data_IF_650253403266
#
_entry.id   IF_650253403266
#
_cell.length_a   1.000
_cell.length_b   1.000
_cell.length_c   1.000
_cell.angle_alpha   90.00
_cell.angle_beta   90.00
_cell.angle_gamma   90.00
#
_symmetry.space_group_name_H-M   'P 1'
#
loop_
_entity.id
_entity.type
_entity.pdbx_description
1 polymer ?
#
# COMPACT_ATOMS: atom_id res chain seq x y z
N UNK A 1 2.95 7.46 11.10
CA UNK A 1 3.03 6.31 12.04
C UNK A 1 3.67 5.03 10.70
N UNK A 2 4.62 4.14 11.53
CA UNK A 2 5.57 2.89 11.06
C UNK A 2 4.39 2.10 10.59
N UNK A 3 4.87 1.40 9.56
CA UNK A 3 4.24 0.19 9.06
C UNK A 3 3.47 -0.65 10.06
N UNK A 4 4.68 -0.57 11.10
CA UNK A 4 4.03 -1.51 12.49
C UNK A 4 2.79 -0.83 13.32
N UNK A 5 2.99 0.24 13.21
CA UNK A 5 1.62 0.96 14.03
C UNK A 5 0.45 1.09 13.28
N UNK A 6 0.21 0.80 11.83
CA UNK A 6 -0.69 0.85 10.88
C UNK A 6 -1.24 -0.33 10.96
N UNK A 7 0.16 -1.40 11.14
CA UNK A 7 -0.57 -3.02 11.03
C UNK A 7 -1.60 -3.14 13.01
N UNK A 8 -0.91 -2.37 13.81
CA UNK A 8 -2.04 -2.52 14.92
C UNK A 8 -3.19 -1.60 14.73
N UNK A 9 -3.57 -1.48 13.67
CA UNK A 9 -5.12 -0.72 14.05
C UNK A 9 -5.88 -1.37 13.06
N UNK A 10 -5.08 -1.56 11.95
CA UNK A 10 -6.22 -2.58 10.88
C UNK A 10 -5.35 -3.95 10.60
N UNK A 11 -6.36 -4.53 10.12
CA UNK A 11 -6.22 -6.17 10.26
C UNK A 11 -5.64 -6.38 8.75
N UNK A 12 -4.97 -5.45 8.04
CA UNK A 12 -4.84 -6.25 6.54
C UNK A 12 -3.00 -6.81 6.89
N UNK A 13 -2.99 -7.57 6.18
CA UNK A 13 -1.40 -8.40 6.51
C UNK A 13 -1.10 -8.44 5.04
N UNK A 14 0.31 -9.01 4.62
CA UNK A 14 0.89 -9.67 3.45
C UNK A 14 -0.48 -10.92 2.84
N UNK A 15 -1.10 -10.72 1.58
CA UNK A 15 -0.38 -9.86 0.60
C UNK A 15 -1.17 -8.92 0.31
N UNK A 16 -1.78 -8.42 1.18
CA UNK A 16 -3.19 -7.22 0.78
C UNK A 16 -2.47 -6.07 2.44
N UNK A 17 -1.83 -5.92 2.25
CA UNK A 17 -1.86 -4.58 2.96
C UNK A 17 -0.42 -3.42 2.15
N UNK A 18 -1.36 -2.60 2.05
CA UNK A 18 -0.53 -1.37 1.13
C UNK A 18 -0.13 0.03 1.80
N UNK A 19 0.02 -0.11 3.17
CA UNK A 19 0.05 1.23 3.46
C UNK A 19 1.62 1.13 4.17
N UNK A 20 2.53 1.43 3.87
CA UNK A 20 4.07 1.93 4.64
C UNK A 20 4.27 2.66 5.53
N UNK A 21 3.62 4.15 5.17
CA UNK A 21 3.68 5.12 6.31
C UNK A 21 2.37 5.72 6.12
N UNK A 22 2.17 6.54 7.31
CA UNK A 22 1.50 7.70 7.56
C UNK A 22 2.04 8.76 7.64
N UNK A 23 2.04 10.29 6.88
CA UNK A 23 2.46 11.22 6.65
C UNK A 23 1.89 12.08 7.53
N UNK A 24 0.80 12.17 7.54
CA UNK A 24 -0.11 13.23 8.29
C UNK A 24 -1.42 12.33 8.43
N UNK A 25 -1.97 13.19 9.88
CA UNK A 25 -2.87 11.93 10.30
C UNK A 25 -4.09 13.62 10.96
N UNK A 26 -5.15 13.72 10.11
CA UNK A 26 -6.16 14.73 11.06
C UNK A 26 -7.03 13.87 10.64
N UNK A 27 -8.14 13.56 12.17
CA UNK A 27 -8.61 12.07 12.40
C UNK A 27 -10.31 13.01 11.95
N UNK A 28 -10.70 13.92 11.44
CA UNK A 28 -11.95 14.11 10.89
C UNK A 28 -11.74 15.11 9.98
N UNK A 29 -10.94 14.96 9.05
CA UNK A 29 -10.70 15.62 7.57
C UNK A 29 -9.70 15.52 6.57
N UNK A 30 -8.44 14.62 6.73
CA UNK A 30 -7.69 13.75 6.42
C UNK A 30 -6.38 13.22 6.39
N UNK A 31 -6.08 12.04 5.77
CA UNK A 31 -4.96 11.53 5.82
C UNK A 31 -4.25 11.55 4.94
N UNK A 32 -3.04 11.39 4.82
CA UNK A 32 -1.71 11.19 4.12
C UNK A 32 -1.15 10.04 4.45
N UNK A 33 -0.97 9.01 3.36
CA UNK A 33 0.16 7.70 3.65
C UNK A 33 1.25 7.51 2.53
N UNK A 34 1.92 6.73 2.83
CA UNK A 34 2.18 6.55 1.17
C UNK A 34 2.96 5.03 1.53
N UNK A 35 2.66 4.37 0.35
CA UNK A 35 3.08 2.87 -0.44
C UNK A 35 4.53 2.75 -1.32
N UNK A 36 5.46 2.59 -0.86
CA UNK A 36 6.41 2.18 -1.43
C UNK A 36 6.08 1.13 -2.45
N UNK A 37 6.22 1.59 -4.28
CA UNK A 37 6.00 0.46 -5.12
C UNK A 37 7.36 -0.24 -5.70
N UNK A 38 7.72 -1.35 -5.63
CA UNK A 38 8.94 -1.88 -5.94
C UNK A 38 8.82 -3.11 -6.86
N UNK A 39 9.51 -3.62 -7.57
CA UNK A 39 9.67 -4.25 -9.00
C UNK A 39 9.12 -6.15 -8.16
N UNK A 40 9.83 -5.97 -6.93
CA UNK A 40 9.85 -7.43 -6.26
C UNK A 40 8.68 -7.91 -5.73
N UNK A 41 7.86 -6.95 -5.68
CA UNK A 41 5.99 -7.49 -5.51
C UNK A 41 5.22 -8.19 -6.75
N UNK A 42 4.89 -9.19 -5.65
CA UNK A 42 3.90 -10.78 -6.86
C UNK A 42 3.09 -10.47 -7.97
N UNK A 43 2.22 -9.44 -7.91
CA UNK A 43 1.71 -8.83 -8.85
C UNK A 43 2.06 -8.54 -9.86
N UNK A 44 3.37 -7.79 -10.26
CA UNK A 44 3.74 -7.53 -11.35
C UNK A 44 4.49 -8.56 -12.06
N UNK A 45 4.38 -9.74 -11.70
CA UNK A 45 4.96 -11.29 -12.55
C UNK A 45 3.41 -10.99 -13.46
N UNK A 46 2.10 -10.92 -13.19
CA UNK A 46 1.01 -11.01 -14.07
C UNK A 46 0.28 -9.66 -14.45
N UNK A 47 0.98 -8.15 -14.16
CA UNK A 47 0.33 -7.07 -14.10
C UNK A 47 1.09 -6.25 -14.62
N UNK A 48 1.90 -6.34 -15.89
CA UNK A 48 2.04 -7.45 -17.00
C UNK A 48 3.45 -7.96 -17.22
N UNK A 49 3.23 -9.04 -17.93
CA UNK A 49 4.96 -9.89 -18.02
C UNK A 49 5.22 -9.02 -19.05
N UNK A 50 6.98 -8.58 -18.95
CA UNK A 50 7.52 -7.80 -19.83
C UNK A 50 6.97 -6.00 -19.88
N UNK A 51 6.32 -5.75 -18.94
CA UNK A 51 5.93 -4.50 -18.55
C UNK A 51 5.28 -4.26 -17.52
N UNK A 52 5.56 -4.24 -16.38
CA UNK A 52 5.07 -4.49 -14.67
C UNK A 52 4.48 -2.59 -14.61
N UNK A 53 3.19 -2.84 -14.43
CA UNK A 53 2.53 -1.59 -14.16
C UNK A 53 1.76 -2.28 -12.74
N UNK A 54 1.39 -1.12 -11.77
CA UNK A 54 0.99 -1.19 -10.65
C UNK A 54 -0.75 -1.27 -10.50
N UNK A 55 -1.37 -2.43 -10.62
CA UNK A 55 -2.88 -2.30 -10.80
C UNK A 55 -3.76 -1.08 -10.11
N UNK A 56 -4.48 -0.35 -10.59
CA UNK A 56 -5.57 0.62 -10.59
C UNK A 56 -6.47 0.20 -9.31
N UNK A 57 -6.64 -0.97 -9.02
CA UNK A 57 -7.63 -1.99 -8.16
C UNK A 57 -6.97 -1.77 -6.99
N UNK A 58 -5.54 -1.67 -6.76
CA UNK A 58 -4.92 -2.09 -5.77
C UNK A 58 -4.20 -0.40 -5.21
N UNK A 59 -3.88 0.72 -5.87
CA UNK A 59 -4.39 2.28 -5.60
C UNK A 59 -5.52 2.46 -4.93
N UNK A 60 -6.43 1.91 -5.26
CA UNK A 60 -7.60 2.25 -4.70
C UNK A 60 -8.31 1.28 -3.45
N UNK A 61 -7.34 0.69 -3.18
CA UNK A 61 -7.66 -0.08 -1.65
C UNK A 61 -6.53 -0.19 -0.89
#
# INVERSE_FOLDING_TARGET
MTAQEVMDVIPNRYPMFFVDRVEELDLEKRIVATKNVAANESYFQGHFPGNPIMPGVLQVE
#
